data_IF_344592813875
#
_entry.id   IF_344592813875
#
_cell.length_a   1.000
_cell.length_b   1.000
_cell.length_c   1.000
_cell.angle_alpha   90.00
_cell.angle_beta   90.00
_cell.angle_gamma   90.00
#
_symmetry.space_group_name_H-M   'P 1'
#
loop_
_entity.id
_entity.type
_entity.pdbx_description
1 polymer ?
#
# COMPACT_ATOMS: atom_id res chain seq x y z
N UNK A 1 8.60 -2.30 -12.96
CA UNK A 1 7.60 -3.80 -12.07
C UNK A 1 6.88 -3.72 -12.73
N UNK A 2 5.95 -4.46 -13.31
CA UNK A 2 4.54 -4.29 -13.69
C UNK A 2 3.40 -4.82 -12.91
N UNK A 3 2.14 -4.99 -13.15
CA UNK A 3 1.26 -5.52 -11.97
C UNK A 3 1.43 -7.19 -11.92
N UNK A 4 1.59 -7.75 -13.32
CA UNK A 4 1.79 -9.12 -12.67
C UNK A 4 3.39 -9.58 -12.17
N UNK A 5 4.50 -8.51 -12.76
CA UNK A 5 5.79 -9.18 -11.42
C UNK A 5 5.78 -9.15 -10.26
N UNK A 6 4.77 -8.10 -9.76
CA UNK A 6 4.57 -8.09 -8.53
C UNK A 6 3.47 -9.08 -7.73
N UNK A 7 2.41 -9.29 -8.44
CA UNK A 7 1.58 -10.82 -8.11
C UNK A 7 2.37 -11.94 -8.20
N UNK A 8 3.41 -11.80 -9.15
CA UNK A 8 4.45 -13.11 -9.32
C UNK A 8 4.81 -13.52 -7.64
N UNK A 9 6.05 -12.17 -7.73
CA UNK A 9 6.45 -12.04 -6.12
C UNK A 9 6.18 -11.71 -5.04
N UNK A 10 4.89 -11.73 -5.08
CA UNK A 10 3.96 -11.23 -4.24
C UNK A 10 3.17 -13.09 -3.52
N UNK A 11 3.53 -13.99 -4.64
CA UNK A 11 2.51 -15.24 -4.54
C UNK A 11 1.09 -14.88 -4.79
N UNK A 12 0.65 -13.96 -5.14
CA UNK A 12 -0.73 -13.20 -5.39
C UNK A 12 -1.35 -13.27 -6.38
N UNK A 13 -2.80 -13.14 -6.57
CA UNK A 13 -3.02 -12.55 -8.06
C UNK A 13 -3.19 -11.66 -8.42
N UNK A 14 -2.81 -11.55 -9.67
CA UNK A 14 -2.91 -10.50 -10.60
C UNK A 14 -4.30 -9.23 -10.47
N UNK A 15 -5.10 -9.72 -10.30
CA UNK A 15 -6.62 -9.73 -9.84
C UNK A 15 -6.61 -8.64 -8.80
N UNK A 16 -5.94 -9.28 -7.62
CA UNK A 16 -5.53 -9.02 -6.11
C UNK A 16 -4.94 -7.73 -6.16
N UNK A 17 -4.08 -7.41 -6.73
CA UNK A 17 -3.23 -6.45 -7.18
C UNK A 17 -4.07 -5.18 -7.49
N UNK A 18 -4.70 -5.42 -8.68
CA UNK A 18 -5.43 -4.57 -9.30
C UNK A 18 -6.72 -4.17 -8.58
N UNK A 19 -7.00 -4.69 -7.55
CA UNK A 19 -7.87 -4.48 -6.52
C UNK A 19 -7.53 -3.80 -5.24
N UNK A 20 -6.41 -3.97 -5.08
CA UNK A 20 -5.96 -2.97 -4.07
C UNK A 20 -5.52 -1.80 -4.63
N UNK A 21 -4.47 -1.48 -5.91
CA UNK A 21 -4.25 0.02 -6.47
C UNK A 21 -5.62 0.74 -6.63
N UNK A 22 -6.83 -0.01 -7.05
CA UNK A 22 -7.62 1.25 -7.39
C UNK A 22 -8.70 1.10 -6.02
N UNK A 23 -8.11 0.54 -4.51
CA UNK A 23 -9.38 0.82 -3.34
C UNK A 23 -10.18 -0.01 -3.56
N UNK A 24 -10.14 -1.27 -3.75
CA UNK A 24 -11.43 -2.09 -3.65
C UNK A 24 -11.03 -3.04 -3.08
N UNK A 25 -9.96 -3.38 -2.13
CA UNK A 25 -9.61 -4.34 -1.55
C UNK A 25 -8.87 -4.35 -0.87
N UNK A 26 -8.81 -4.65 1.17
CA UNK A 26 -8.18 -4.24 1.78
C UNK A 26 -6.84 -4.82 2.09
N UNK A 27 -5.54 -5.14 1.98
CA UNK A 27 -4.86 -6.10 2.35
C UNK A 27 -4.71 -6.25 4.09
N UNK A 28 -4.56 -7.99 4.23
CA UNK A 28 -4.23 -7.71 5.45
C UNK A 28 -3.06 -7.72 5.57
N UNK A 29 -2.35 -7.56 7.26
CA UNK A 29 -1.28 -7.27 7.72
C UNK A 29 -0.03 -8.33 7.12
N UNK A 30 -0.54 -9.45 7.06
CA UNK A 30 0.34 -10.56 5.98
C UNK A 30 0.70 -10.16 5.17
N UNK A 31 -0.85 -9.86 4.65
CA UNK A 31 -0.38 -9.50 2.80
C UNK A 31 0.30 -8.04 2.60
N UNK A 32 0.31 -7.28 3.51
CA UNK A 32 1.15 -5.56 3.72
C UNK A 32 3.06 -6.40 3.75
N UNK A 33 3.07 -7.55 4.36
CA UNK A 33 4.96 -8.24 4.70
C UNK A 33 5.01 -8.62 3.62
N UNK A 34 4.04 -9.49 2.46
CA UNK A 34 4.18 -9.89 1.30
C UNK A 34 4.48 -8.91 0.29
N UNK A 35 3.69 -7.87 0.24
CA UNK A 35 4.25 -6.59 -0.43
C UNK A 35 5.56 -6.17 -0.41
N UNK A 36 5.52 -5.69 0.92
CA UNK A 36 6.96 -5.36 1.04
C UNK A 36 8.27 -5.80 0.99
N UNK A 37 8.21 -7.52 0.91
CA UNK A 37 8.99 -8.16 0.91
C UNK A 37 9.07 -8.81 -0.79
N UNK A 38 8.71 -8.00 -1.61
CA UNK A 38 8.72 -8.04 -3.34
C UNK A 38 9.00 -6.86 -3.76
N UNK A 39 8.66 -5.84 -3.17
CA UNK A 39 9.30 -4.54 -3.16
C UNK A 39 10.74 -4.33 -2.84
N UNK A 40 10.99 -5.32 -1.81
CA UNK A 40 12.38 -4.83 -1.54
C UNK A 40 12.58 -3.48 -0.51
N UNK A 41 11.67 -3.51 0.36
CA UNK A 41 11.37 -3.19 1.65
C UNK A 41 10.81 -3.82 2.90
N UNK A 42 11.21 -3.03 4.18
CA UNK A 42 10.78 -3.44 5.20
C UNK A 42 8.95 -3.17 5.38
N UNK A 43 8.71 -4.00 6.37
CA UNK A 43 6.68 -3.67 6.66
C UNK A 43 6.76 -2.24 7.37
N UNK A 44 7.86 -1.96 7.97
CA UNK A 44 7.95 -1.01 8.71
C UNK A 44 7.96 0.35 7.75
N UNK A 45 8.80 0.36 6.84
CA UNK A 45 8.94 1.40 5.64
C UNK A 45 7.65 1.20 5.02
N UNK A 46 6.76 0.25 4.93
CA UNK A 46 5.27 0.22 4.35
C UNK A 46 4.39 0.91 5.12
N UNK A 47 4.79 0.82 5.94
CA UNK A 47 3.69 1.49 6.58
C UNK A 47 3.82 2.56 6.90
N UNK A 48 4.90 3.46 7.29
CA UNK A 48 5.39 4.90 7.36
C UNK A 48 5.23 5.20 5.87
N UNK A 49 5.23 5.03 4.80
CA UNK A 49 4.59 5.60 4.02
C UNK A 49 3.08 5.79 3.97
N UNK A 50 2.16 4.96 4.58
CA UNK A 50 0.59 4.90 4.45
C UNK A 50 0.49 6.30 5.26
N UNK A 51 1.16 6.63 6.60
CA UNK A 51 1.23 7.62 7.40
C UNK A 51 1.64 8.83 6.49
N UNK A 52 2.35 8.86 6.07
CA UNK A 52 2.71 10.14 5.24
C UNK A 52 1.62 10.32 4.55
N UNK A 53 1.48 9.19 3.61
CA UNK A 53 -0.11 9.25 2.81
C UNK A 53 -1.19 10.29 3.30
N UNK A 54 -1.42 9.43 4.35
CA UNK A 54 -2.64 10.18 5.52
C UNK A 54 -2.50 11.51 5.81
N UNK A 55 -1.36 11.46 6.18
CA UNK A 55 -1.08 13.30 6.44
C UNK A 55 -1.11 13.89 5.31
N UNK A 56 -0.85 14.11 4.17
CA UNK A 56 -1.01 14.42 2.95
C UNK A 56 -1.91 14.81 2.54
N UNK A 57 -2.80 13.95 2.57
CA UNK A 57 -4.47 13.81 2.60
C UNK A 57 -5.22 14.63 3.03
N UNK A 58 -5.18 14.29 4.84
CA UNK A 58 -5.47 15.45 5.49
C UNK A 58 -5.22 16.95 5.30
N UNK A 59 -3.97 17.26 5.09
CA UNK A 59 -3.37 18.54 4.46
C UNK A 59 -4.59 18.95 3.30
N UNK A 60 -4.64 18.32 1.87
CA UNK A 60 -5.52 18.39 1.35
C UNK A 60 -7.10 18.41 1.34
N UNK A 61 -7.59 18.24 2.75
CA UNK A 61 -8.82 17.53 3.19
C UNK A 61 -8.94 18.75 3.99
N UNK A 62 -7.83 19.93 4.56
CA UNK A 62 -8.14 20.96 5.22
C UNK A 62 -8.24 20.67 6.64
N UNK A 63 -8.38 19.59 6.74
CA UNK A 63 -8.15 19.09 8.28
C UNK A 63 -7.71 19.46 9.02
N UNK A 64 -6.31 19.58 9.21
CA UNK A 64 -5.31 20.30 9.64
C UNK A 64 -5.03 21.81 9.87
N UNK A 65 -5.73 22.45 9.47
CA UNK A 65 -5.95 23.93 9.75
C UNK A 65 -6.06 24.35 11.43
N UNK A 66 -7.06 23.60 12.06
CA UNK A 66 -7.64 24.05 13.57
C UNK A 66 -6.56 23.15 14.53
N UNK A 67 -5.38 23.56 14.31
CA UNK A 67 -4.34 23.40 15.47
C UNK A 67 -4.03 24.77 16.13
#
# INVERSE_FOLDING_TARGET
>A
MNQEDLAAACGADRTYISLIERGKMEPSLTKIFDLSKALGITGSQFVRMIELEEMRLKELSGEDIEK
#
